data_IF_388054457859
#
_entry.id   IF_388054457859
#
_cell.length_a   1.000
_cell.length_b   1.000
_cell.length_c   1.000
_cell.angle_alpha   90.00
_cell.angle_beta   90.00
_cell.angle_gamma   90.00
#
_symmetry.space_group_name_H-M   'P 1'
#
loop_
_entity.id
_entity.type
_entity.pdbx_description
1 polymer ?
#
# COMPACT_ATOMS: atom_id res chain seq x y z
N UNK A 1 47.56 -9.21 12.63
CA UNK A 1 47.19 -8.71 11.51
C UNK A 1 45.85 -8.06 11.18
N UNK A 2 45.20 -7.37 10.99
CA UNK A 2 43.62 -7.15 11.01
C UNK A 2 43.30 -7.03 9.47
N UNK A 3 42.31 -8.41 9.44
CA UNK A 3 41.25 -8.01 7.86
C UNK A 3 40.48 -6.79 8.21
N UNK A 4 40.89 -6.55 7.18
CA UNK A 4 40.13 -4.86 7.21
C UNK A 4 38.56 -4.99 6.21
N UNK A 5 37.23 -5.83 6.57
CA UNK A 5 36.56 -6.56 5.65
C UNK A 5 35.74 -5.12 5.05
N UNK A 6 35.92 -5.10 3.45
CA UNK A 6 35.33 -4.29 3.01
C UNK A 6 33.80 -4.43 3.02
N UNK A 7 33.33 -3.08 3.82
CA UNK A 7 31.86 -2.79 3.31
C UNK A 7 31.66 -2.38 1.84
N UNK A 8 31.01 -2.88 1.10
CA UNK A 8 30.37 -2.53 0.06
C UNK A 8 29.35 -1.87 0.38
N UNK A 9 29.50 -0.91 -0.96
CA UNK A 9 29.08 0.53 -1.40
C UNK A 9 26.92 -0.08 -1.55
N UNK A 10 26.26 1.10 -0.43
CA UNK A 10 25.37 0.55 -0.59
C UNK A 10 25.05 1.23 -2.11
N UNK A 11 24.39 0.42 -2.74
CA UNK A 11 23.67 1.03 -4.03
C UNK A 11 22.94 2.27 -4.02
N UNK A 12 23.63 3.21 -4.43
CA UNK A 12 22.96 4.42 -4.94
C UNK A 12 21.62 4.76 -5.62
N UNK A 13 20.18 4.54 -5.20
CA UNK A 13 18.78 4.50 -5.90
C UNK A 13 18.63 5.62 -6.32
N UNK A 14 17.88 6.05 -7.57
CA UNK A 14 17.26 7.14 -7.83
C UNK A 14 15.80 6.87 -7.74
N UNK A 15 14.39 7.84 -7.16
CA UNK A 15 13.64 7.45 -7.58
C UNK A 15 12.47 8.96 -8.31
N UNK A 16 11.70 8.73 -8.87
CA UNK A 16 11.13 10.04 -9.40
C UNK A 16 9.78 9.57 -8.89
N UNK A 17 8.48 10.61 -8.14
CA UNK A 17 7.41 10.81 -8.23
C UNK A 17 6.46 11.56 -9.24
N UNK A 18 5.70 11.26 -9.23
CA UNK A 18 5.22 12.23 -10.57
C UNK A 18 3.45 12.14 -10.20
N UNK A 19 2.97 13.59 -10.14
CA UNK A 19 1.59 13.77 -9.65
C UNK A 19 1.03 14.39 -10.36
N UNK A 20 -0.12 13.59 -10.82
CA UNK A 20 -0.79 14.45 -12.64
C UNK A 20 -2.75 13.90 -12.59
N UNK A 21 -3.13 14.94 -12.35
CA UNK A 21 -4.27 15.05 -12.39
C UNK A 21 -4.87 14.81 -13.96
N UNK A 22 -5.68 13.51 -13.93
CA UNK A 22 -6.36 13.42 -15.69
C UNK A 22 -7.95 13.97 -15.74
N UNK A 23 -7.86 14.15 -16.73
CA UNK A 23 -9.39 14.52 -17.04
C UNK A 23 -10.58 13.98 -17.06
N UNK A 24 -11.75 14.31 -16.44
CA UNK A 24 -12.92 13.56 -16.48
C UNK A 24 -13.09 12.82 -17.56
N UNK A 25 -13.73 11.53 -17.09
CA UNK A 25 -13.76 10.82 -18.31
C UNK A 25 -12.42 9.90 -19.50
N UNK A 26 -11.32 10.04 -18.74
CA UNK A 26 -10.39 10.36 -19.79
C UNK A 26 -9.47 9.11 -18.99
N UNK A 27 -10.35 8.51 -17.70
CA UNK A 27 -9.53 7.30 -16.86
C UNK A 27 -8.76 6.43 -17.75
N UNK A 28 -9.58 5.19 -18.32
CA UNK A 28 -9.60 4.27 -19.36
C UNK A 28 -8.06 4.56 -20.21
N UNK A 29 -8.16 5.48 -20.86
CA UNK A 29 -7.24 5.99 -21.88
C UNK A 29 -5.63 6.35 -21.23
N UNK A 30 -6.17 6.80 -20.02
CA UNK A 30 -4.62 7.12 -18.55
C UNK A 30 -3.93 5.83 -18.29
N UNK A 31 -4.67 4.81 -18.10
CA UNK A 31 -4.38 3.22 -17.26
C UNK A 31 -3.90 2.83 -18.42
N UNK A 32 -4.55 2.83 -19.42
CA UNK A 32 -3.98 2.44 -20.84
C UNK A 32 -2.78 3.10 -21.18
N UNK A 33 -2.22 4.55 -21.15
CA UNK A 33 -0.69 5.23 -21.66
C UNK A 33 -0.29 4.84 -19.81
N UNK A 34 -0.73 4.62 -19.47
CA UNK A 34 0.10 4.86 -17.95
C UNK A 34 0.56 3.02 -17.69
N UNK A 35 0.12 2.06 -18.33
CA UNK A 35 0.74 0.70 -18.46
C UNK A 35 1.69 0.74 -19.80
N UNK A 36 1.56 1.70 -20.94
CA UNK A 36 2.86 1.96 -21.95
C UNK A 36 3.74 2.49 -21.22
N UNK A 37 3.81 3.51 -20.29
CA UNK A 37 4.73 4.25 -19.76
C UNK A 37 5.58 3.28 -18.79
N UNK A 38 4.61 2.30 -18.08
CA UNK A 38 5.44 1.57 -17.37
C UNK A 38 6.89 0.44 -17.88
N UNK A 39 5.56 -0.13 -18.93
CA UNK A 39 6.48 -1.23 -20.05
C UNK A 39 7.94 -0.48 -20.20
N UNK A 40 7.42 0.84 -21.44
CA UNK A 40 9.04 1.49 -22.03
C UNK A 40 9.89 1.65 -20.65
N UNK A 41 9.06 2.09 -19.52
CA UNK A 41 10.66 2.45 -18.65
C UNK A 41 11.33 0.78 -17.89
N UNK A 42 10.36 -0.03 -17.96
CA UNK A 42 11.18 -1.51 -17.47
C UNK A 42 11.94 -2.06 -18.49
N UNK A 43 11.85 -1.24 -20.21
CA UNK A 43 12.76 -1.52 -20.91
C UNK A 43 14.28 -0.93 -20.93
N UNK A 44 14.22 0.29 -19.97
CA UNK A 44 14.93 1.06 -19.44
C UNK A 44 16.43 0.66 -18.95
N UNK A 45 17.60 0.95 -19.39
CA UNK A 45 18.58 0.47 -18.42
C UNK A 45 18.61 1.10 -17.37
N UNK A 46 18.52 0.50 -16.06
CA UNK A 46 18.68 0.37 -14.72
C UNK A 46 17.30 1.05 -13.79
N UNK A 47 16.27 0.36 -14.62
CA UNK A 47 14.73 -0.22 -14.41
C UNK A 47 14.70 -0.74 -12.98
N UNK A 48 14.29 -0.08 -11.87
CA UNK A 48 14.59 -1.20 -10.71
C UNK A 48 12.96 -1.25 -10.27
N UNK A 49 11.61 -0.44 -10.34
CA UNK A 49 10.41 -0.64 -10.60
C UNK A 49 9.43 0.94 -10.41
N UNK A 50 8.39 0.53 -11.16
CA UNK A 50 7.39 1.26 -10.73
C UNK A 50 5.98 1.05 -10.21
N UNK A 51 5.27 1.76 -9.52
CA UNK A 51 4.07 1.74 -9.14
C UNK A 51 3.33 2.78 -9.35
N UNK A 52 1.85 2.58 -9.15
CA UNK A 52 0.67 3.89 -9.92
C UNK A 52 -0.57 3.52 -9.05
N UNK A 53 -0.43 4.68 -8.41
CA UNK A 53 -1.54 4.49 -7.33
C UNK A 53 -2.74 5.56 -7.71
N UNK A 54 -3.99 4.76 -8.01
CA UNK A 54 -5.42 5.60 -8.11
C UNK A 54 -5.53 6.46 -7.39
N UNK A 55 -6.75 7.37 -6.99
CA UNK A 55 -6.91 8.54 -7.01
C UNK A 55 -7.89 8.32 -5.93
N UNK A 56 -7.81 8.72 -4.21
CA UNK A 56 -7.98 8.63 -3.10
C UNK A 56 -9.73 9.18 -3.46
N UNK A 57 -10.74 8.55 -2.53
CA UNK A 57 -11.57 9.11 -2.39
C UNK A 57 -11.65 10.57 -1.74
N UNK A 58 -12.25 11.69 -2.80
CA UNK A 58 -12.16 12.90 -2.54
C UNK A 58 -10.77 13.77 -3.06
N UNK A 59 -10.19 13.33 -3.82
CA UNK A 59 -9.26 13.60 -4.78
C UNK A 59 -9.35 13.60 -6.16
N UNK A 60 -9.36 14.99 -7.00
CA UNK A 60 -10.17 15.37 -7.92
C UNK A 60 -8.91 14.38 -9.52
N UNK A 61 -9.17 13.28 -9.36
CA UNK A 61 -8.61 12.60 -10.74
C UNK A 61 -7.42 12.67 -10.62
N UNK A 62 -6.72 12.46 -9.27
CA UNK A 62 -5.19 12.54 -9.53
C UNK A 62 -4.46 11.54 -9.13
N UNK A 63 -3.31 10.87 -9.81
CA UNK A 63 -2.71 9.61 -10.14
C UNK A 63 -1.63 10.09 -9.64
N UNK A 64 -0.93 9.07 -9.40
CA UNK A 64 0.82 9.36 -8.60
C UNK A 64 1.36 8.00 -9.17
N UNK A 65 2.25 8.63 -10.02
CA UNK A 65 3.42 7.05 -10.47
C UNK A 65 4.51 7.42 -10.05
N UNK A 66 5.11 6.05 -9.45
CA UNK A 66 6.65 6.07 -8.96
C UNK A 66 7.50 5.46 -9.74
N UNK A 67 8.60 5.98 -10.60
CA UNK A 67 9.72 5.22 -11.25
C UNK A 67 10.92 5.30 -10.46
N UNK A 68 11.37 3.56 -9.97
CA UNK A 68 12.87 4.15 -9.33
C UNK A 68 13.92 3.38 -10.72
N UNK A 69 15.15 3.76 -10.32
CA UNK A 69 16.14 3.42 -11.07
C UNK A 69 17.33 3.26 -9.93
N UNK A 70 18.24 2.68 -10.56
CA UNK A 70 19.43 1.91 -10.33
C UNK A 70 20.56 3.03 -9.42
N UNK A 71 20.20 4.15 -9.91
CA UNK A 71 21.03 5.76 -9.56
C UNK A 71 20.51 6.72 -10.69
N UNK A 72 21.11 7.70 -10.23
CA UNK A 72 20.46 9.51 -10.77
C UNK A 72 20.66 9.60 -11.81
N UNK A 73 21.68 8.80 -12.33
CA UNK A 73 22.16 9.17 -14.08
C UNK A 73 21.02 7.98 -14.82
N UNK A 74 20.59 7.08 -14.34
CA UNK A 74 20.01 6.21 -14.85
C UNK A 74 18.18 7.09 -15.26
N UNK A 75 18.04 7.39 -13.81
CA UNK A 75 17.19 8.27 -13.55
C UNK A 75 16.90 9.84 -15.01
N UNK A 76 17.67 9.96 -14.49
CA UNK A 76 17.84 11.51 -15.52
C UNK A 76 17.62 11.00 -17.04
N UNK A 77 18.40 10.04 -17.58
CA UNK A 77 18.32 9.36 -18.83
C UNK A 77 17.05 8.94 -18.85
N UNK A 78 15.97 8.09 -18.03
CA UNK A 78 14.99 7.99 -18.36
C UNK A 78 13.79 9.38 -18.58
N UNK A 79 14.22 9.92 -17.94
CA UNK A 79 13.33 11.66 -17.93
C UNK A 79 13.85 12.24 -18.66
N UNK A 80 15.17 12.20 -19.65
CA UNK A 80 15.44 12.84 -20.69
C UNK A 80 15.24 11.82 -21.74
N UNK A 81 14.71 10.96 -22.05
CA UNK A 81 14.54 9.80 -23.22
C UNK A 81 13.68 10.50 -24.17
N UNK A 82 13.77 10.33 -25.40
CA UNK A 82 13.33 10.69 -26.68
C UNK A 82 11.50 9.79 -26.34
N UNK A 83 11.80 8.45 -25.84
CA UNK A 83 10.69 7.27 -25.82
C UNK A 83 9.70 8.02 -24.72
N UNK A 84 10.21 8.74 -23.35
CA UNK A 84 8.95 8.90 -22.57
C UNK A 84 8.77 10.38 -23.17
N UNK A 85 9.82 11.14 -23.87
CA UNK A 85 8.88 12.81 -24.71
C UNK A 85 7.87 11.88 -25.36
N UNK A 86 7.84 11.07 -26.11
CA UNK A 86 7.08 10.75 -27.09
C UNK A 86 5.68 10.19 -26.16
N UNK A 87 5.74 9.61 -25.24
CA UNK A 87 4.88 9.21 -24.60
C UNK A 87 4.10 10.23 -23.38
N UNK A 88 5.05 11.67 -23.57
CA UNK A 88 4.02 12.82 -22.80
C UNK A 88 3.41 13.22 -23.49
N UNK A 89 4.02 13.80 -25.06
CA UNK A 89 3.39 14.37 -26.15
C UNK A 89 2.06 13.52 -26.39
N UNK A 90 1.54 12.36 -26.75
CA UNK A 90 0.59 11.65 -26.96
C UNK A 90 -0.47 11.07 -25.83
N UNK A 91 0.10 11.75 -24.54
CA UNK A 91 -1.14 11.71 -23.26
C UNK A 91 -1.17 13.26 -22.65
N UNK A 92 -0.74 14.05 -23.95
CA UNK A 92 -0.83 15.52 -23.53
C UNK A 92 -2.38 15.98 -23.37
N UNK A 93 -3.09 15.16 -24.18
CA UNK A 93 -4.58 15.70 -24.21
C UNK A 93 -5.40 14.90 -23.11
N UNK A 94 -4.99 14.11 -22.21
CA UNK A 94 -5.22 13.34 -21.34
C UNK A 94 -5.17 13.99 -20.02
N UNK A 95 -4.53 15.15 -19.82
CA UNK A 95 -4.34 16.20 -18.39
C UNK A 95 -4.82 17.03 -18.49
N UNK A 96 -4.93 17.78 -17.19
CA UNK A 96 -5.64 18.77 -16.74
C UNK A 96 -4.72 19.79 -16.87
N UNK A 97 -3.15 19.81 -16.21
CA UNK A 97 -1.79 20.94 -16.36
C UNK A 97 -0.82 20.00 -16.10
N UNK A 98 0.26 20.65 -16.00
CA UNK A 98 1.48 19.95 -16.38
C UNK A 98 1.83 18.88 -14.86
N UNK A 99 2.54 17.93 -15.17
CA UNK A 99 2.55 17.29 -13.83
C UNK A 99 3.74 17.63 -12.89
N UNK A 100 3.13 17.60 -11.83
CA UNK A 100 4.81 17.91 -10.69
C UNK A 100 4.97 16.40 -10.48
N UNK A 101 6.59 16.46 -10.90
CA UNK A 101 7.52 16.01 -10.73
C UNK A 101 8.63 16.39 -9.90
N UNK A 102 8.86 15.11 -8.75
CA UNK A 102 9.94 15.68 -7.60
C UNK A 102 10.60 13.90 -7.82
N UNK A 103 12.26 14.49 -7.84
CA UNK A 103 13.37 13.34 -7.48
C UNK A 103 13.92 13.21 -6.46
N UNK A 104 14.33 12.05 -6.32
CA UNK A 104 14.74 11.39 -4.69
C UNK A 104 15.67 10.67 -5.20
N UNK A 105 17.19 10.53 -4.13
CA UNK A 105 18.51 10.41 -4.54
C UNK A 105 18.58 9.48 -3.17
N UNK A 106 18.81 8.06 -3.18
CA UNK A 106 19.02 7.24 -1.80
C UNK A 106 17.74 6.30 -1.54
N UNK A 107 17.87 4.79 -1.06
CA UNK A 107 17.30 3.98 -1.21
C UNK A 107 18.27 2.93 -1.17
N UNK A 108 17.63 1.46 -0.70
CA UNK A 108 17.65 0.21 -0.95
C UNK A 108 17.09 -0.58 -2.19
N UNK A 109 17.38 -1.41 -3.27
CA UNK A 109 16.53 -2.55 -4.15
C UNK A 109 16.59 -3.48 -2.86
N UNK A 110 14.90 -2.95 -2.55
CA UNK A 110 14.38 -4.71 -2.95
C UNK A 110 12.63 -3.77 -2.83
N UNK A 111 12.02 -4.86 -3.42
CA UNK A 111 10.70 -4.14 -3.68
C UNK A 111 10.49 -3.94 -2.23
N UNK A 112 9.69 -3.25 -2.09
CA UNK A 112 9.32 -3.04 -0.49
C UNK A 112 9.47 -3.79 0.41
N UNK A 113 10.11 -4.68 1.13
CA UNK A 113 10.30 -6.17 2.04
C UNK A 113 8.42 -5.96 2.45
N UNK A 114 8.10 -7.46 2.49
CA UNK A 114 6.01 -6.81 2.87
C UNK A 114 5.53 -6.44 4.22
N UNK A 115 6.47 -5.87 4.69
CA UNK A 115 6.42 -5.41 5.93
C UNK A 115 6.35 -4.08 5.90
N UNK A 116 6.80 -3.28 4.89
CA UNK A 116 7.52 -1.85 5.10
C UNK A 116 6.11 -0.91 4.99
N UNK A 117 5.80 -0.32 5.80
CA UNK A 117 4.71 0.83 6.63
C UNK A 117 4.99 1.98 6.09
N UNK A 118 3.73 2.64 5.55
CA UNK A 118 4.03 4.46 5.17
C UNK A 118 2.69 4.90 6.00
N UNK A 119 3.17 6.05 6.82
CA UNK A 119 2.42 7.02 7.48
C UNK A 119 2.22 7.90 7.20
N UNK A 120 1.15 8.92 7.11
CA UNK A 120 0.79 9.74 5.85
C UNK A 120 -0.14 10.51 7.26
N UNK A 121 0.51 11.79 7.62
CA UNK A 121 0.03 12.68 8.82
C UNK A 121 -0.62 14.29 8.09
N UNK A 122 -1.94 14.61 8.03
CA UNK A 122 -2.56 15.68 7.81
C UNK A 122 -2.65 16.65 9.43
N UNK A 123 -1.90 17.93 8.68
CA UNK A 123 -1.89 18.74 9.60
C UNK A 123 -2.48 19.99 9.46
N UNK A 124 -3.41 20.57 10.05
CA UNK A 124 -4.15 21.86 9.93
C UNK A 124 -3.54 22.99 10.74
N UNK A 125 -2.47 23.95 9.63
CA UNK A 125 -1.37 24.75 10.33
C UNK A 125 -1.81 26.23 10.39
N UNK A 126 -1.69 26.75 11.54
CA UNK A 126 -2.50 27.96 11.70
C UNK A 126 -1.63 28.96 10.56
N UNK A 127 -3.40 29.66 10.29
CA UNK A 127 -2.43 31.01 9.58
C UNK A 127 -1.68 31.81 10.24
N UNK A 128 -0.10 32.00 9.44
CA UNK A 128 1.00 32.94 10.15
C UNK A 128 1.82 31.60 10.84
N UNK A 129 1.59 31.13 11.23
CA UNK A 129 2.30 30.01 11.37
C UNK A 129 3.42 28.89 10.85
N UNK A 130 3.36 29.30 9.38
CA UNK A 130 3.65 28.36 8.64
C UNK A 130 5.18 28.23 8.54
N UNK A 131 6.40 28.96 8.81
CA UNK A 131 7.20 29.11 9.00
C UNK A 131 7.61 28.50 10.05
N UNK A 132 7.53 28.49 11.35
CA UNK A 132 7.17 27.98 12.66
C UNK A 132 7.24 26.12 12.54
N UNK A 133 6.21 26.40 11.61
CA UNK A 133 5.65 24.79 11.59
C UNK A 133 7.06 24.09 10.53
N UNK A 134 7.12 24.73 9.23
CA UNK A 134 8.73 24.28 8.22
C UNK A 134 9.67 23.54 9.49
N UNK A 135 9.55 25.18 10.30
CA UNK A 135 11.29 24.53 11.54
C UNK A 135 11.21 23.70 12.29
N UNK A 136 9.88 23.39 12.46
CA UNK A 136 9.82 22.71 13.49
C UNK A 136 9.10 21.12 12.98
N UNK A 137 9.11 21.36 11.68
CA UNK A 137 8.90 20.19 10.66
C UNK A 137 10.44 19.59 10.43
N UNK A 138 11.71 20.33 10.13
CA UNK A 138 13.06 19.94 9.88
C UNK A 138 13.62 19.52 11.34
N UNK A 139 13.03 20.25 12.25
CA UNK A 139 13.75 19.66 13.44
C UNK A 139 13.11 18.33 13.84
N UNK A 140 11.50 17.92 13.52
CA UNK A 140 11.60 16.60 13.62
C UNK A 140 11.88 15.32 13.10
N UNK A 141 12.01 15.99 11.31
CA UNK A 141 12.64 15.07 10.28
C UNK A 141 14.59 14.95 11.03
N UNK A 142 15.07 15.43 11.59
CA UNK A 142 16.65 15.14 12.14
C UNK A 142 16.70 13.74 12.79
N UNK A 143 15.32 13.97 14.22
CA UNK A 143 15.48 13.11 15.02
C UNK A 143 14.45 11.84 14.35
N UNK A 144 13.36 12.08 13.37
CA UNK A 144 12.69 10.72 13.51
C UNK A 144 13.86 9.91 12.39
N UNK A 145 14.93 10.45 11.31
CA UNK A 145 15.95 9.95 10.80
C UNK A 145 16.94 9.16 11.61
N UNK A 146 16.63 9.18 13.05
CA UNK A 146 17.81 8.42 13.79
C UNK A 146 17.34 7.15 14.59
N UNK A 147 15.06 6.74 13.94
CA UNK A 147 14.58 5.94 14.52
C UNK A 147 15.60 5.18 13.44
N UNK A 148 15.14 3.85 14.69
CA UNK A 148 15.13 2.25 13.96
C UNK A 148 14.59 2.28 12.55
N UNK A 149 15.21 1.37 11.90
CA UNK A 149 14.30 1.24 10.27
C UNK A 149 13.37 2.56 9.98
N UNK A 150 13.73 3.48 9.90
CA UNK A 150 13.58 5.00 9.30
C UNK A 150 13.54 4.83 7.87
N UNK A 151 12.94 5.06 6.79
CA UNK A 151 13.39 5.12 5.21
C UNK A 151 12.95 6.06 4.05
N UNK A 152 12.60 7.38 5.26
CA UNK A 152 12.45 8.26 4.65
C UNK A 152 11.54 9.12 5.26
N UNK A 153 11.34 10.56 4.85
CA UNK A 153 9.71 11.43 4.92
C UNK A 153 9.80 12.63 4.00
N UNK A 154 8.67 13.13 3.95
CA UNK A 154 8.32 14.13 2.71
C UNK A 154 7.20 14.90 3.81
N UNK A 155 7.34 16.31 2.89
CA UNK A 155 6.38 17.08 3.61
C UNK A 155 5.88 17.92 2.21
N UNK A 156 4.29 17.79 2.00
CA UNK A 156 3.82 18.61 1.17
C UNK A 156 2.90 19.70 1.65
N UNK A 157 2.81 20.92 0.92
CA UNK A 157 2.38 22.18 1.11
C UNK A 157 0.74 22.42 1.01
N UNK A 158 0.07 23.03 1.47
CA UNK A 158 -1.65 23.60 0.79
C UNK A 158 -1.36 23.70 -0.30
N UNK A 159 -2.01 23.46 -1.17
CA UNK A 159 -2.64 24.17 -2.68
C UNK A 159 -3.89 24.83 -2.51
N UNK A 160 -4.05 25.79 -2.43
CA UNK A 160 -5.31 26.44 -2.59
C UNK A 160 -6.00 26.28 -3.52
N UNK A 161 -7.64 25.44 -3.34
CA UNK A 161 -8.46 24.92 -4.26
C UNK A 161 -8.00 23.40 -4.58
N UNK A 162 -7.01 22.80 -3.44
CA UNK A 162 -6.49 21.38 -3.79
C UNK A 162 -6.60 20.53 -2.80
N UNK A 163 -5.68 21.47 -1.59
CA UNK A 163 -5.46 20.49 -0.39
C UNK A 163 -5.21 21.46 0.79
N UNK A 164 -5.77 21.82 1.57
CA UNK A 164 -5.94 23.17 2.50
C UNK A 164 -5.05 22.16 3.93
N UNK A 165 -4.44 21.30 3.88
CA UNK A 165 -3.51 20.78 5.30
C UNK A 165 -2.42 20.43 4.87
N UNK A 166 -1.51 20.67 5.54
CA UNK A 166 -0.43 19.92 5.18
C UNK A 166 -0.05 18.88 5.67
N UNK A 167 0.41 18.04 4.39
CA UNK A 167 0.80 16.48 4.84
C UNK A 167 2.18 16.12 5.09
N UNK A 168 2.65 15.26 5.96
CA UNK A 168 3.74 14.62 5.66
C UNK A 168 3.64 13.23 5.59
N UNK A 169 4.42 12.04 4.87
CA UNK A 169 4.40 10.97 4.70
C UNK A 169 5.84 10.49 4.60
N UNK A 170 5.74 9.58 5.67
CA UNK A 170 6.92 9.07 6.29
C UNK A 170 6.82 7.22 6.20
N UNK A 171 8.11 6.64 5.94
CA UNK A 171 8.25 5.01 5.83
C UNK A 171 9.04 4.25 6.94
N UNK A 172 8.67 3.53 7.24
CA UNK A 172 9.40 2.65 7.91
C UNK A 172 9.63 0.52 7.49
N UNK A 173 10.80 0.57 7.53
CA UNK A 173 11.07 -1.10 7.05
C UNK A 173 10.14 -2.35 7.58
N UNK A 174 9.33 -1.96 8.88
CA UNK A 174 8.34 -2.70 9.72
C UNK A 174 7.25 -1.61 10.41
N UNK A 175 6.37 -2.79 10.56
CA UNK A 175 5.27 -1.50 11.47
C UNK A 175 5.80 -1.76 12.95
N UNK A 176 6.48 -2.61 13.30
CA UNK A 176 7.17 -2.44 14.54
C UNK A 176 7.85 -0.81 14.83
N UNK A 177 8.55 -1.07 13.98
CA UNK A 177 9.26 0.28 14.17
C UNK A 177 8.64 1.49 13.95
N UNK A 178 7.67 1.45 13.10
CA UNK A 178 6.36 2.92 12.88
C UNK A 178 5.79 2.86 14.01
N UNK A 179 5.35 2.01 14.83
CA UNK A 179 4.53 2.18 16.46
C UNK A 179 5.09 2.14 16.91
N UNK A 180 6.95 1.98 17.52
CA UNK A 180 7.35 1.76 18.83
C UNK A 180 8.05 3.84 18.48
N UNK A 181 8.15 4.33 16.82
CA UNK A 181 8.17 5.82 16.57
C UNK A 181 6.58 6.79 16.87
N UNK A 182 5.68 5.88 16.63
CA UNK A 182 4.68 7.04 17.01
C UNK A 182 4.18 6.63 18.69
N UNK A 183 4.46 5.88 19.21
CA UNK A 183 4.31 5.81 20.97
C UNK A 183 5.98 6.31 21.61
N UNK A 184 6.87 6.80 20.67
CA UNK A 184 7.94 7.52 21.83
C UNK A 184 7.69 8.52 22.48
N UNK A 185 8.54 8.57 23.49
CA UNK A 185 8.52 9.93 24.31
C UNK A 185 9.29 11.00 23.69
N UNK A 186 10.04 10.55 22.56
CA UNK A 186 10.75 11.94 21.63
C UNK A 186 9.95 12.59 20.98
N UNK A 187 9.16 11.74 20.29
CA UNK A 187 7.76 12.22 19.29
C UNK A 187 6.63 12.93 19.85
N UNK A 188 6.80 12.48 21.07
CA UNK A 188 5.46 12.95 22.29
C UNK A 188 6.34 14.55 22.83
N UNK A 189 7.12 14.78 23.15
CA UNK A 189 8.22 15.79 23.37
C UNK A 189 7.90 16.77 21.82
N UNK A 190 8.08 16.11 20.78
CA UNK A 190 8.04 16.84 19.45
C UNK A 190 6.63 17.54 19.54
N UNK A 191 5.86 16.90 19.64
CA UNK A 191 3.98 17.27 18.72
C UNK A 191 4.20 18.06 20.31
N UNK A 192 4.27 17.99 21.30
CA UNK A 192 4.16 19.46 22.70
C UNK A 192 4.35 20.67 22.25
N UNK A 193 6.06 20.46 21.86
CA UNK A 193 6.51 21.46 21.25
C UNK A 193 6.12 22.56 19.67
N UNK A 194 5.34 21.41 19.19
CA UNK A 194 4.75 21.70 17.58
C UNK A 194 3.19 22.02 17.92
N UNK A 195 2.45 21.89 19.10
CA UNK A 195 1.35 21.99 18.56
C UNK A 195 0.74 23.63 19.39
N UNK A 196 1.26 24.33 19.13
CA UNK A 196 1.45 26.06 18.91
C UNK A 196 1.38 26.08 17.23
N UNK A 197 1.58 25.75 16.28
CA UNK A 197 1.85 25.86 15.02
C UNK A 197 0.69 25.23 14.26
N UNK A 198 0.17 23.85 14.59
CA UNK A 198 -1.45 23.48 13.94
C UNK A 198 -2.25 23.13 15.49
N UNK A 199 -4.04 22.92 14.57
CA UNK A 199 -4.56 23.04 15.34
C UNK A 199 -5.21 21.65 15.77
N UNK A 200 -5.17 20.80 14.78
CA UNK A 200 -5.70 19.51 14.73
C UNK A 200 -4.49 18.71 13.61
N UNK A 201 -4.21 17.59 14.10
CA UNK A 201 -3.48 16.40 12.84
C UNK A 201 -4.33 14.86 13.09
N UNK A 202 -4.03 14.08 12.02
CA UNK A 202 -4.63 12.58 11.60
C UNK A 202 -3.64 12.06 11.31
N UNK A 203 -3.71 11.27 11.42
CA UNK A 203 -2.05 9.94 11.19
C UNK A 203 -3.50 8.90 10.72
N UNK A 204 -2.63 8.75 9.49
CA UNK A 204 -3.42 7.45 8.38
C UNK A 204 -2.15 6.70 8.28
N UNK A 205 -2.41 5.48 9.12
CA UNK A 205 -0.94 4.32 8.23
C UNK A 205 -1.54 4.18 7.26
N UNK A 206 -1.26 3.68 5.85
CA UNK A 206 -1.14 3.04 5.16
C UNK A 206 -0.46 1.68 5.34
N UNK A 207 -0.85 0.59 4.93
CA UNK A 207 -0.57 -0.78 4.98
C UNK A 207 -1.02 -1.62 4.10
N UNK A 208 -0.47 -2.40 3.52
CA UNK A 208 -1.41 -3.45 2.68
C UNK A 208 -1.82 -3.43 1.35
N UNK A 209 -2.18 -4.12 0.40
CA UNK A 209 -3.48 -4.27 -0.73
C UNK A 209 -4.64 -4.50 0.09
N UNK A 210 -4.42 -5.34 1.42
CA UNK A 210 -5.78 -5.84 1.70
C UNK A 210 -6.23 -4.80 2.65
N UNK A 211 -5.96 -3.89 3.18
CA UNK A 211 -6.26 -2.96 3.84
C UNK A 211 -7.49 -2.32 3.97
N UNK A 212 -8.32 -2.51 3.12
CA UNK A 212 -9.56 -1.85 2.89
C UNK A 212 -10.37 -3.02 3.74
N UNK A 213 -10.40 -4.49 3.55
CA UNK A 213 -11.03 -5.44 3.97
C UNK A 213 -10.36 -5.90 5.74
N UNK A 214 -9.70 -5.10 6.15
CA UNK A 214 -9.09 -5.45 7.71
C UNK A 214 -9.22 -4.16 8.68
N UNK A 215 -10.21 -3.84 8.84
CA UNK A 215 -10.66 -2.52 9.45
C UNK A 215 -11.21 -2.89 11.13
N UNK A 216 -10.50 -2.77 11.94
CA UNK A 216 -10.95 -3.27 13.35
C UNK A 216 -11.36 -1.56 14.20
N UNK A 217 -12.50 -1.42 14.38
CA UNK A 217 -12.96 -0.18 15.17
C UNK A 217 -12.71 0.73 14.85
N UNK A 218 -13.23 1.99 14.57
CA UNK A 218 -12.83 3.51 14.19
C UNK A 218 -12.35 4.18 15.66
N UNK A 219 -12.46 3.87 16.91
CA UNK A 219 -12.28 4.51 17.73
C UNK A 219 -10.86 4.37 18.81
N UNK A 220 -10.40 3.13 18.62
CA UNK A 220 -8.73 2.72 19.27
C UNK A 220 -7.75 2.19 18.80
N UNK A 221 -6.95 2.74 18.01
CA UNK A 221 -5.64 2.35 17.65
C UNK A 221 -5.57 1.07 17.24
N UNK A 222 -6.57 0.33 16.61
CA UNK A 222 -7.09 -0.75 15.97
C UNK A 222 -6.21 -0.74 14.79
N UNK A 223 -4.89 -1.11 14.52
CA UNK A 223 -4.30 -0.66 13.53
C UNK A 223 -4.49 -2.08 12.60
N UNK A 224 -3.77 -2.61 10.81
CA UNK A 224 -4.32 -3.48 10.29
C UNK A 224 -3.67 -4.64 10.50
N UNK A 225 -4.02 -5.98 10.63
CA UNK A 225 -2.83 -6.92 10.75
C UNK A 225 -1.80 -6.91 9.72
N UNK A 226 -0.47 -7.76 10.48
CA UNK A 226 0.25 -8.33 9.47
C UNK A 226 0.49 -8.90 8.27
N UNK A 227 1.09 -8.34 7.32
CA UNK A 227 0.66 -8.77 6.02
C UNK A 227 0.40 -10.33 5.61
N UNK A 228 0.92 -11.42 6.18
CA UNK A 228 1.12 -12.71 6.20
C UNK A 228 -0.51 -13.09 7.12
N UNK A 229 -0.94 -12.67 7.91
CA UNK A 229 -2.05 -13.11 8.59
C UNK A 229 -3.23 -12.23 7.42
N UNK A 230 -3.26 -11.29 6.92
CA UNK A 230 -4.20 -11.09 6.26
C UNK A 230 -3.97 -12.05 4.62
N UNK A 231 -2.88 -12.17 4.15
CA UNK A 231 -2.82 -13.33 3.12
C UNK A 231 -3.55 -14.73 3.73
N UNK A 232 -2.96 -15.39 4.94
CA UNK A 232 -4.03 -16.29 5.33
C UNK A 232 -5.27 -16.30 5.51
N UNK A 233 -5.80 -14.85 5.88
CA UNK A 233 -7.38 -14.97 6.48
C UNK A 233 -8.01 -15.12 5.01
N UNK A 234 -7.18 -14.08 4.20
CA UNK A 234 -8.16 -14.39 2.28
C UNK A 234 -8.21 -15.46 2.00
N UNK A 235 -6.92 -16.10 2.25
CA UNK A 235 -6.58 -17.57 1.43
C UNK A 235 -7.45 -18.30 2.02
N UNK A 236 -8.10 -18.31 3.14
CA UNK A 236 -8.75 -19.38 4.06
C UNK A 236 -10.29 -18.83 3.86
N UNK A 237 -10.80 -17.81 2.82
CA UNK A 237 -11.85 -17.45 3.21
C UNK A 237 -11.96 -17.58 1.42
N UNK A 238 -10.99 -17.76 0.53
CA UNK A 238 -11.17 -17.67 -1.32
C UNK A 238 -11.34 -18.99 -1.09
N UNK A 239 -10.59 -20.32 -0.92
CA UNK A 239 -10.53 -21.47 -1.17
C UNK A 239 -11.54 -22.24 -0.94
N UNK A 240 -12.42 -22.12 0.37
CA UNK A 240 -13.68 -23.20 0.25
C UNK A 240 -14.82 -22.47 -0.74
N UNK A 241 -14.85 -20.96 -1.03
CA UNK A 241 -15.27 -20.03 -2.37
C UNK A 241 -15.59 -20.23 -3.59
N UNK A 242 -14.12 -20.86 -4.01
CA UNK A 242 -14.02 -21.08 -5.22
C UNK A 242 -14.29 -22.84 -5.45
N UNK A 243 -13.80 -23.58 -4.26
CA UNK A 243 -14.17 -24.95 -4.41
C UNK A 243 -16.17 -25.27 -4.46
N UNK A 244 -16.62 -24.47 -3.63
CA UNK A 244 -18.17 -24.40 -3.33
C UNK A 244 -18.57 -24.38 -4.62
N UNK A 245 -18.38 -22.63 -5.40
CA UNK A 245 -18.92 -22.44 -6.95
C UNK A 245 -18.53 -22.70 -8.21
N UNK A 246 -16.80 -24.16 -7.64
CA UNK A 246 -16.67 -25.14 -8.77
C UNK A 246 -18.07 -26.16 -8.90
N UNK A 247 -17.94 -26.37 -7.41
CA UNK A 247 -19.08 -28.03 -7.24
C UNK A 247 -20.54 -27.33 -7.60
N UNK A 248 -20.96 -26.17 -7.46
CA UNK A 248 -22.36 -25.73 -7.49
C UNK A 248 -22.98 -25.24 -8.80
N UNK A 249 -22.24 -23.92 -9.66
CA UNK A 249 -21.98 -22.94 -10.39
C UNK A 249 -21.41 -24.23 -11.94
N UNK A 250 -20.49 -24.35 -11.53
CA UNK A 250 -20.11 -25.66 -12.82
C UNK A 250 -21.22 -26.85 -13.21
N UNK A 251 -21.60 -27.21 -12.03
CA UNK A 251 -22.59 -28.05 -12.44
C UNK A 251 -23.81 -27.79 -13.16
N UNK A 252 -24.17 -26.41 -12.29
CA UNK A 252 -25.20 -25.69 -12.77
C UNK A 252 -26.00 -25.26 -14.30
N UNK A 253 -24.52 -24.72 -14.40
CA UNK A 253 -24.19 -24.69 -15.58
C UNK A 253 -24.65 -25.05 -17.17
N UNK A 254 -23.77 -26.28 -16.72
CA UNK A 254 -23.58 -27.41 -17.62
C UNK A 254 -25.37 -27.61 -17.95
N UNK A 255 -26.10 -27.46 -17.04
CA UNK A 255 -27.54 -28.14 -17.36
C UNK A 255 -28.17 -27.24 -17.78
N UNK A 256 -28.10 -25.87 -18.12
CA UNK A 256 -28.51 -24.70 -18.49
C UNK A 256 -27.88 -23.94 -19.84
N UNK A 257 -26.89 -25.21 -20.66
CA UNK A 257 -26.21 -24.60 -21.91
C UNK A 257 -25.99 -23.32 -22.02
N UNK A 258 -25.20 -22.95 -20.34
CA UNK A 258 -24.54 -21.40 -21.05
C UNK A 258 -23.44 -21.72 -21.51
N UNK A 259 -22.27 -20.70 -22.45
CA UNK A 259 -21.05 -20.75 -22.49
C UNK A 259 -19.73 -20.87 -21.81
N UNK A 260 -19.27 -21.08 -21.79
CA UNK A 260 -18.24 -21.40 -20.68
C UNK A 260 -17.42 -20.24 -20.02
N UNK A 261 -17.13 -19.28 -21.34
CA UNK A 261 -17.01 -17.83 -20.87
C UNK A 261 -18.08 -17.18 -19.81
N UNK A 262 -19.01 -17.44 -20.39
CA UNK A 262 -20.02 -16.60 -19.25
C UNK A 262 -20.25 -17.07 -17.58
N UNK A 263 -20.42 -18.38 -17.64
CA UNK A 263 -20.40 -19.14 -16.48
C UNK A 263 -19.11 -18.63 -15.80
N UNK A 264 -18.19 -18.20 -16.15
CA UNK A 264 -16.50 -18.38 -15.26
C UNK A 264 -16.81 -17.11 -15.29
N UNK A 265 -17.21 -16.19 -15.87
CA UNK A 265 -17.26 -14.65 -15.31
C UNK A 265 -18.33 -14.56 -14.36
N UNK A 266 -19.68 -14.94 -14.47
CA UNK A 266 -20.42 -14.68 -13.45
C UNK A 266 -19.88 -15.38 -11.76
N UNK A 267 -19.42 -16.75 -12.15
CA UNK A 267 -18.82 -17.00 -11.11
C UNK A 267 -17.42 -16.53 -10.15
N UNK A 268 -17.15 -15.91 -11.11
CA UNK A 268 -15.92 -14.63 -10.40
C UNK A 268 -16.59 -13.64 -9.72
N UNK A 269 -17.28 -12.94 -10.86
CA UNK A 269 -18.38 -12.22 -9.87
C UNK A 269 -18.63 -12.48 -8.96
N UNK A 270 -19.52 -13.85 -8.45
CA UNK A 270 -20.35 -14.23 -7.10
C UNK A 270 -19.39 -14.43 -6.26
N UNK A 271 -17.76 -14.80 -6.60
CA UNK A 271 -16.88 -15.57 -5.85
C UNK A 271 -16.41 -13.47 -5.28
N UNK A 272 -16.05 -12.95 -5.83
CA UNK A 272 -15.96 -11.34 -5.45
C UNK A 272 -16.80 -10.99 -4.69
N UNK A 273 -17.70 -11.01 -4.76
CA UNK A 273 -18.86 -10.26 -3.78
C UNK A 273 -18.96 -10.62 -2.92
N UNK A 274 -19.53 -12.89 -2.96
CA UNK A 274 -19.21 -13.64 -1.54
C UNK A 274 -18.15 -13.02 -0.65
N UNK A 275 -16.48 -12.81 -1.32
CA UNK A 275 -15.74 -12.42 -0.74
C UNK A 275 -15.67 -11.43 0.70
N UNK A 276 -16.01 -10.69 -0.34
CA UNK A 276 -16.26 -8.95 0.24
C UNK A 276 -16.88 -8.88 1.11
N UNK A 277 -18.30 -9.07 0.74
CA UNK A 277 -19.30 -8.62 1.33
C UNK A 277 -19.62 -9.82 2.90
N UNK A 278 -19.87 -10.93 2.34
CA UNK A 278 -20.04 -12.09 3.50
C UNK A 278 -18.66 -12.57 4.04
N UNK A 279 -17.71 -13.50 3.67
CA UNK A 279 -16.89 -13.92 4.36
C UNK A 279 -15.65 -13.22 5.02
N UNK A 280 -15.23 -12.02 4.30
CA UNK A 280 -14.13 -11.25 5.06
C UNK A 280 -15.06 -10.48 6.09
N UNK A 281 -16.05 -10.20 6.49
CA UNK A 281 -16.40 -9.50 7.52
C UNK A 281 -17.18 -10.84 8.53
N UNK A 282 -17.55 -11.91 8.32
CA UNK A 282 -17.38 -12.94 9.17
C UNK A 282 -15.55 -13.43 9.54
N UNK A 283 -14.61 -13.36 8.76
CA UNK A 283 -13.41 -13.95 9.19
C UNK A 283 -12.43 -12.72 10.00
N UNK A 284 -13.01 -11.43 9.58
CA UNK A 284 -12.79 -10.67 10.26
C UNK A 284 -13.30 -10.61 12.00
N UNK A 285 -14.57 -10.84 12.56
CA UNK A 285 -15.16 -11.07 13.53
C UNK A 285 -14.88 -12.43 13.94
N UNK A 286 -14.77 -13.21 13.67
CA UNK A 286 -14.55 -14.98 13.82
C UNK A 286 -12.47 -14.70 14.74
N UNK A 287 -11.76 -14.41 13.89
CA UNK A 287 -10.61 -13.87 13.66
C UNK A 287 -9.82 -12.52 14.31
N UNK A 288 -11.28 -11.85 14.86
CA UNK A 288 -10.82 -10.60 15.58
C UNK A 288 -9.45 -10.90 16.92
N UNK A 289 -9.81 -11.86 17.47
CA UNK A 289 -8.75 -11.97 18.75
C UNK A 289 -7.10 -12.31 18.15
N UNK A 290 -7.01 -12.54 17.05
CA UNK A 290 -5.87 -13.38 16.70
C UNK A 290 -5.06 -12.13 15.77
N UNK A 291 -6.27 -11.40 14.88
CA UNK A 291 -5.81 -10.47 13.57
C UNK A 291 -6.01 -9.05 14.39
N UNK A 292 -6.14 -8.30 15.34
CA UNK A 292 -6.07 -7.82 16.04
C UNK A 292 -4.78 -7.14 16.92
N UNK A 293 -3.26 -6.40 16.88
CA UNK A 293 -2.84 -6.81 17.27
C UNK A 293 -2.23 -5.88 18.42
N UNK A 294 -3.30 -4.77 19.19
CA UNK A 294 -3.55 -4.82 20.72
C UNK A 294 -4.04 -6.13 21.60
N UNK A 295 -4.20 -7.38 20.83
CA UNK A 295 -5.04 -8.68 21.71
C UNK A 295 -3.80 -9.51 21.95
N UNK A 296 -2.86 -9.42 20.96
CA UNK A 296 -2.30 -10.23 20.33
C UNK A 296 -0.63 -10.09 21.15
N UNK A 297 -0.31 -8.77 21.07
CA UNK A 297 1.21 -8.45 22.05
C UNK A 297 1.55 -8.79 23.25
N UNK A 298 0.02 -9.21 24.07
CA UNK A 298 -0.11 -9.40 25.39
C UNK A 298 0.35 -11.05 25.86
N UNK A 299 -0.18 -11.69 24.53
CA UNK A 299 0.40 -13.58 25.04
C UNK A 299 0.45 -14.17 23.43
N UNK A 300 1.35 -15.04 23.80
CA UNK A 300 2.25 -15.81 23.08
C UNK A 300 0.87 -16.79 22.38
N UNK A 301 -0.06 -17.39 23.28
CA UNK A 301 -0.43 -18.58 23.25
C UNK A 301 -1.55 -18.26 22.40
N UNK A 302 -2.16 -16.94 22.06
CA UNK A 302 -3.00 -16.33 21.32
C UNK A 302 -2.58 -16.34 19.75
N UNK A 303 -1.22 -16.54 19.69
CA UNK A 303 -0.67 -16.32 18.26
C UNK A 303 -0.63 -18.03 17.49
N UNK A 304 -0.09 -18.80 18.23
CA UNK A 304 -0.22 -19.67 18.49
C UNK A 304 -1.60 -20.98 18.19
N UNK A 305 -2.75 -20.40 19.48
CA UNK A 305 -4.08 -21.03 18.78
C UNK A 305 -4.24 -20.59 17.24
N UNK A 306 -4.41 -19.19 17.35
CA UNK A 306 -5.18 -18.65 15.84
C UNK A 306 -4.44 -19.79 14.67
N UNK A 307 -3.10 -19.21 14.52
CA UNK A 307 -1.95 -19.65 13.55
C UNK A 307 -2.64 -21.82 13.53
N UNK A 308 -2.18 -22.43 14.60
CA UNK A 308 -3.36 -23.42 14.72
C UNK A 308 -4.39 -24.01 14.05
N UNK A 309 -5.24 -23.20 14.59
CA UNK A 309 -6.69 -22.59 14.17
C UNK A 309 -7.33 -22.47 12.34
N UNK A 310 -5.99 -21.55 11.75
CA UNK A 310 -6.40 -21.33 10.68
C UNK A 310 -5.96 -22.50 9.54
N UNK A 311 -4.44 -23.34 10.30
CA UNK A 311 -4.03 -24.21 9.93
C UNK A 311 -5.00 -25.19 9.58
N UNK A 312 -5.23 -25.55 10.72
CA UNK A 312 -6.49 -26.82 10.78
C UNK A 312 -7.41 -27.07 9.76
N UNK A 313 -8.44 -25.54 9.66
CA UNK A 313 -9.17 -25.19 8.88
C UNK A 313 -8.55 -25.37 7.09
N UNK A 314 -7.45 -25.08 7.11
CA UNK A 314 -7.36 -25.80 5.77
C UNK A 314 -7.35 -27.17 5.40
N UNK A 315 -6.39 -27.76 6.20
CA UNK A 315 -6.52 -29.11 6.44
C UNK A 315 -7.73 -29.74 6.22
N UNK A 316 -9.22 -29.42 7.51
CA UNK A 316 -10.38 -29.91 7.08
C UNK A 316 -10.66 -29.42 5.74
N UNK A 317 -10.99 -28.10 5.42
CA UNK A 317 -11.33 -27.92 3.62
C UNK A 317 -10.83 -29.10 3.14
N UNK A 318 -9.16 -29.12 2.89
CA UNK A 318 -8.55 -30.25 2.25
C UNK A 318 -9.44 -31.40 1.93
N UNK A 319 -9.32 -31.90 3.23
CA UNK A 319 -9.73 -33.09 3.33
C UNK A 319 -11.13 -33.52 3.11
N UNK A 320 -12.39 -32.47 3.06
CA UNK A 320 -13.33 -32.39 3.05
C UNK A 320 -13.68 -32.35 1.24
N UNK A 321 -13.04 -31.02 0.63
CA UNK A 321 -13.64 -31.41 -0.21
C UNK A 321 -12.99 -31.90 -1.46
N UNK A 322 -11.83 -32.84 -0.72
CA UNK A 322 -10.91 -33.44 -1.75
C UNK A 322 -11.75 -35.02 -1.50
N UNK A 323 -12.17 -35.24 0.00
CA UNK A 323 -13.54 -36.35 -0.32
C UNK A 323 -14.71 -36.08 -1.39
N UNK A 324 -15.33 -35.40 -1.35
CA UNK A 324 -16.13 -34.84 -2.12
C UNK A 324 -15.71 -35.05 -3.56
N UNK A 325 -14.68 -34.23 -3.87
CA UNK A 325 -14.47 -34.51 -5.89
C UNK A 325 -13.74 -35.76 -6.01
N UNK A 326 -13.41 -36.93 -4.81
CA UNK A 326 -13.15 -38.02 -5.10
C UNK A 326 -14.54 -39.66 -4.87
N UNK A 327 -15.81 -38.67 -4.74
CA UNK A 327 -16.44 -39.44 -5.21
C UNK A 327 -17.79 -38.90 -6.01
N UNK A 328 -17.36 -37.79 -6.97
CA UNK A 328 -18.20 -37.34 -7.74
C UNK A 328 -17.36 -37.46 -9.03
N UNK A 329 -16.27 -38.09 -8.68
CA UNK A 329 -15.16 -38.13 -9.94
C UNK A 329 -14.44 -39.39 -10.23
#
# INVERSE_FOLDING_TARGET
>A
MSARASRGSAADHATVVTSQKVREGRIDEYQRWQDRTNQAAREFEGFVGAEVYPPGPGEENEWVAVFRFSGMDRLTGWLDSNRRQELLEEARGLFEGPPTQEVLQGGSPAQPPADVVTAVISHDVKPGAEQGFLSWQEKTLRVQEKAPGFMGSELFRPVEGVQEHWVVVFRFDSREHLDDWLASEVRAKLLKEGSKYFTSYDVRKVGSAFSGWFQFDHGKGGGAPPNWKQAMSVLLALYPTVMVLNLTVGVGLEKLTVREYIGLFLSNVLSVSALTWLLMPIVNRVLAFWLVPARVARNRRAQVLGFSSVVLCYLVFIAVFGLITHQIW
#
